data_IF_807779366699
#
_entry.id   IF_807779366699
#
_cell.length_a   1.000
_cell.length_b   1.000
_cell.length_c   1.000
_cell.angle_alpha   90.00
_cell.angle_beta   90.00
_cell.angle_gamma   90.00
#
_symmetry.space_group_name_H-M   'P 1'
#
loop_
_entity.id
_entity.type
_entity.pdbx_description
1 polymer ?
#
# COMPACT_ATOMS: atom_id res chain seq x y z
N UNK A 1 13.01 18.46 6.25
CA UNK A 1 12.43 17.42 5.37
C UNK A 1 13.56 16.25 5.15
N UNK A 2 14.96 17.14 4.14
CA UNK A 2 15.89 16.28 3.58
C UNK A 2 16.46 15.40 4.44
N UNK A 3 17.01 15.88 5.86
CA UNK A 3 17.73 15.08 6.52
C UNK A 3 17.39 14.08 7.66
N UNK A 4 16.10 14.52 7.71
CA UNK A 4 15.07 13.37 8.79
C UNK A 4 14.56 12.00 7.98
N UNK A 5 14.35 12.22 6.97
CA UNK A 5 13.61 11.01 5.93
C UNK A 5 14.91 9.88 5.88
N UNK A 6 16.57 10.62 5.50
CA UNK A 6 17.37 9.48 5.84
C UNK A 6 17.75 9.60 6.47
N UNK A 7 17.95 10.18 7.94
CA UNK A 7 18.10 9.38 9.31
C UNK A 7 17.29 8.46 9.92
N UNK A 8 15.72 8.52 9.78
CA UNK A 8 15.24 7.80 9.90
C UNK A 8 15.55 6.02 9.21
N UNK A 9 15.39 6.62 8.23
CA UNK A 9 16.07 5.04 7.15
C UNK A 9 17.22 4.21 7.44
N UNK A 10 18.18 4.92 7.77
CA UNK A 10 19.39 4.86 8.61
C UNK A 10 19.39 4.23 9.76
N UNK A 11 18.23 4.78 10.73
CA UNK A 11 17.97 4.13 11.90
C UNK A 11 17.81 3.03 12.48
N UNK A 12 16.46 2.62 10.78
CA UNK A 12 16.07 1.44 11.04
C UNK A 12 17.32 0.79 10.27
N UNK A 13 17.83 0.15 9.53
CA UNK A 13 19.15 -0.20 9.23
C UNK A 13 19.80 -0.54 9.89
N UNK A 14 20.14 0.30 11.15
CA UNK A 14 21.26 0.24 12.18
C UNK A 14 20.52 -0.81 13.20
N UNK A 15 19.51 -0.19 13.55
CA UNK A 15 18.68 -1.06 14.95
C UNK A 15 18.93 -2.40 14.43
N UNK A 16 18.56 -2.54 12.88
CA UNK A 16 18.73 -4.49 13.10
C UNK A 16 19.31 -5.07 13.66
N UNK A 17 20.87 -4.60 13.57
CA UNK A 17 22.25 -5.15 14.34
C UNK A 17 22.20 -4.99 15.32
N UNK A 18 21.25 -4.46 16.46
CA UNK A 18 22.46 -4.29 17.53
C UNK A 18 20.80 -4.46 18.91
N UNK A 19 20.10 -5.78 18.71
CA UNK A 19 19.80 -6.49 19.87
C UNK A 19 20.27 -7.20 20.77
N UNK A 20 20.75 -6.68 21.71
CA UNK A 20 20.84 -7.39 23.39
C UNK A 20 20.73 -6.85 24.70
N UNK A 21 19.63 -7.26 24.79
CA UNK A 21 19.46 -7.94 26.58
C UNK A 21 17.73 -8.54 26.73
N UNK A 22 18.10 -9.62 26.75
CA UNK A 22 17.25 -10.47 27.85
C UNK A 22 15.87 -8.94 28.57
N UNK A 23 14.59 -8.74 27.90
CA UNK A 23 13.44 -8.83 28.64
C UNK A 23 12.37 -10.26 27.68
N UNK A 24 11.52 -10.78 28.03
CA UNK A 24 10.73 -11.57 27.43
C UNK A 24 10.57 -11.31 25.72
N UNK A 25 11.61 -12.52 25.16
CA UNK A 25 12.14 -11.70 24.21
C UNK A 25 11.19 -11.27 22.95
N UNK A 26 10.74 -10.21 23.00
CA UNK A 26 9.72 -9.52 21.77
C UNK A 26 10.70 -9.91 20.27
N UNK A 27 9.93 -10.60 20.03
CA UNK A 27 10.40 -11.56 18.68
C UNK A 27 9.83 -10.19 17.81
N UNK A 28 10.88 -9.29 17.43
CA UNK A 28 10.38 -8.34 16.10
C UNK A 28 10.65 -9.26 14.35
N UNK A 29 9.94 -9.42 13.97
CA UNK A 29 9.89 -9.65 12.30
C UNK A 29 9.85 -8.53 11.90
N UNK A 30 9.96 -8.70 10.37
CA UNK A 30 10.07 -7.49 9.60
C UNK A 30 10.82 -7.47 8.16
N UNK A 31 10.33 -6.84 7.55
CA UNK A 31 10.91 -6.44 6.18
C UNK A 31 11.41 -5.23 5.60
N UNK A 32 12.11 -4.70 4.40
CA UNK A 32 12.32 -3.64 3.63
C UNK A 32 12.37 -4.18 2.10
N UNK A 33 11.92 -3.28 1.35
CA UNK A 33 11.72 -3.51 0.19
C UNK A 33 11.76 -2.04 -0.50
N UNK A 34 11.62 -2.12 -1.45
CA UNK A 34 12.29 -1.30 -2.84
C UNK A 34 11.49 -1.80 -4.26
N UNK A 35 10.87 -1.00 -5.32
CA UNK A 35 10.52 -1.61 -6.31
C UNK A 35 10.55 -0.03 -7.15
N UNK A 36 10.89 -0.44 -8.65
CA UNK A 36 10.21 0.48 -9.52
C UNK A 36 9.63 0.30 -10.01
N UNK A 37 8.40 1.10 -10.60
CA UNK A 37 7.08 1.32 -11.07
C UNK A 37 7.33 2.45 -12.35
N UNK A 38 6.53 2.51 -13.55
CA UNK A 38 5.92 2.55 -14.23
C UNK A 38 5.70 4.32 -13.98
N UNK A 39 4.98 4.27 -13.24
CA UNK A 39 3.71 5.72 -12.31
C UNK A 39 3.64 4.89 -10.95
N UNK A 40 2.93 6.12 -9.91
CA UNK A 40 2.30 5.84 -8.89
C UNK A 40 0.76 6.11 -9.34
N UNK A 41 0.18 4.39 -9.39
CA UNK A 41 -1.24 4.85 -9.10
C UNK A 41 -1.91 4.20 -7.57
N UNK A 42 -2.73 5.43 -7.41
CA UNK A 42 -3.42 4.71 -5.89
C UNK A 42 -4.92 5.24 -6.08
N UNK A 43 -5.89 4.24 -5.51
CA UNK A 43 -7.22 4.33 -6.07
C UNK A 43 -7.75 4.69 -7.42
N UNK A 44 -6.98 4.15 -8.15
CA UNK A 44 -7.13 4.39 -9.66
C UNK A 44 -6.58 5.62 -10.05
N UNK A 45 -5.76 6.94 -9.39
CA UNK A 45 -5.47 7.93 -10.22
C UNK A 45 -3.92 7.50 -10.32
N UNK A 46 -3.11 8.61 -11.51
CA UNK A 46 -1.52 8.43 -11.62
C UNK A 46 -1.48 9.76 -10.89
N UNK A 47 -0.80 9.95 -9.77
CA UNK A 47 -0.36 10.43 -9.22
C UNK A 47 1.33 10.50 -9.39
N UNK A 48 1.81 10.69 -10.62
CA UNK A 48 2.90 10.80 -11.29
C UNK A 48 2.83 11.23 -12.57
N UNK A 49 2.32 11.82 -13.18
CA UNK A 49 1.67 12.22 -14.65
C UNK A 49 2.57 11.04 -15.71
N UNK A 50 2.51 10.04 -15.14
CA UNK A 50 2.48 8.83 -16.16
C UNK A 50 4.30 8.25 -15.85
N UNK A 51 4.64 9.25 -14.86
CA UNK A 51 6.07 9.11 -15.05
C UNK A 51 6.94 7.97 -13.66
N UNK A 52 7.94 7.23 -14.38
CA UNK A 52 8.21 5.96 -13.24
C UNK A 52 8.59 6.56 -11.96
N UNK A 53 8.71 6.14 -11.09
CA UNK A 53 8.55 6.12 -9.57
C UNK A 53 9.32 4.86 -9.17
N UNK A 54 10.72 5.27 -7.65
CA UNK A 54 10.71 4.78 -6.91
C UNK A 54 9.51 4.64 -5.34
N UNK A 55 9.46 3.21 -5.04
CA UNK A 55 8.36 3.41 -3.54
C UNK A 55 9.38 2.17 -3.19
N UNK A 56 9.49 2.84 -2.16
CA UNK A 56 9.86 1.85 -0.71
C UNK A 56 9.33 1.76 0.48
N UNK A 57 9.48 0.94 1.56
CA UNK A 57 9.02 0.71 2.77
C UNK A 57 9.69 -0.51 4.01
N UNK A 58 9.16 -0.34 5.08
CA UNK A 58 9.39 -1.26 5.83
C UNK A 58 8.25 -1.57 6.83
N UNK A 59 8.37 -2.62 7.29
CA UNK A 59 7.24 -3.22 8.06
C UNK A 59 8.19 -3.97 9.10
N UNK A 60 7.77 -3.66 10.25
CA UNK A 60 8.01 -3.96 12.01
C UNK A 60 6.80 -4.89 12.35
N UNK A 61 7.25 -6.06 12.66
CA UNK A 61 5.68 -6.77 13.10
C UNK A 61 6.19 -7.15 15.32
N UNK A 62 5.32 -7.28 15.95
CA UNK A 62 5.33 -7.60 16.75
C UNK A 62 4.28 -8.08 17.33
N UNK A 63 4.12 -9.96 17.42
CA UNK A 63 2.45 -10.09 18.20
C UNK A 63 1.64 -9.92 16.88
N UNK A 64 0.26 -9.14 17.51
CA UNK A 64 -0.65 -8.32 16.35
C UNK A 64 -0.82 -6.92 15.71
N UNK A 65 0.57 -6.48 16.18
CA UNK A 65 0.89 -5.43 16.16
C UNK A 65 2.03 -4.92 14.33
N UNK A 66 1.39 -4.29 13.99
CA UNK A 66 2.46 -3.60 12.86
C UNK A 66 2.55 -2.13 12.79
N UNK A 67 3.89 -1.49 12.48
CA UNK A 67 4.26 -0.82 12.17
C UNK A 67 5.05 -0.44 10.97
N UNK A 68 4.53 0.45 9.99
CA UNK A 68 4.82 0.17 8.49
C UNK A 68 5.67 1.41 8.13
N UNK A 69 6.47 1.96 7.50
CA UNK A 69 6.70 3.02 7.05
C UNK A 69 6.57 2.89 5.39
N UNK A 70 6.07 4.33 4.44
CA UNK A 70 6.54 3.51 2.87
C UNK A 70 6.19 4.92 2.27
N UNK A 71 7.21 5.31 1.14
CA UNK A 71 7.83 6.47 0.42
C UNK A 71 7.20 6.20 -0.92
N UNK A 72 7.25 7.21 -1.53
CA UNK A 72 7.10 7.63 -3.17
C UNK A 72 8.49 8.42 -3.65
N UNK A 73 9.32 8.39 -4.29
CA UNK A 73 9.91 9.21 -5.35
C UNK A 73 9.93 9.22 -6.78
N UNK A 74 10.16 10.23 -7.26
CA UNK A 74 9.31 10.46 -8.73
C UNK A 74 10.48 10.40 -9.14
N UNK A 75 11.10 9.92 -10.61
CA UNK A 75 12.35 9.57 -10.74
C UNK A 75 12.71 10.61 -11.97
N UNK A 76 11.57 11.13 -12.52
CA UNK A 76 11.64 11.99 -13.85
C UNK A 76 10.48 13.42 -13.25
N UNK A 77 11.01 13.96 -13.34
CA UNK A 77 9.97 15.39 -13.52
C UNK A 77 9.16 15.52 -14.74
N UNK A 78 7.62 16.16 -13.68
CA UNK A 78 6.93 16.65 -14.77
C UNK A 78 6.81 17.68 -14.50
N UNK A 79 5.52 18.36 -15.31
CA UNK A 79 5.30 19.91 -15.13
C UNK A 79 5.20 20.38 -13.64
N UNK A 80 4.37 19.60 -12.89
CA UNK A 80 4.31 19.63 -11.62
C UNK A 80 4.54 19.03 -10.33
N UNK A 81 5.46 17.67 -10.52
CA UNK A 81 5.97 17.47 -9.79
C UNK A 81 7.33 17.10 -10.31
N UNK A 82 8.63 17.33 -9.11
CA UNK A 82 10.03 17.16 -9.07
C UNK A 82 10.47 15.90 -9.11
N UNK A 83 11.41 15.83 -9.66
CA UNK A 83 12.24 14.60 -9.55
C UNK A 83 13.13 14.35 -8.47
N UNK A 84 13.18 13.85 -7.98
CA UNK A 84 14.80 13.47 -7.10
C UNK A 84 13.97 13.56 -5.88
N UNK A 85 12.90 14.08 -4.74
CA UNK A 85 11.92 14.12 -3.98
C UNK A 85 11.13 13.16 -3.54
N UNK A 86 10.96 12.95 -2.56
CA UNK A 86 9.85 12.06 -1.64
C UNK A 86 8.61 13.08 -2.08
N UNK A 87 7.40 12.82 -2.52
CA UNK A 87 6.29 13.35 -2.79
C UNK A 87 5.34 13.04 -1.85
N UNK A 88 5.70 11.82 -1.27
CA UNK A 88 4.88 11.05 -0.07
C UNK A 88 4.94 10.21 1.15
N UNK A 89 5.28 10.30 2.11
CA UNK A 89 5.55 9.63 2.85
C UNK A 89 4.75 8.71 3.73
N UNK A 90 4.16 7.81 4.14
CA UNK A 90 3.53 6.90 5.19
C UNK A 90 3.83 6.19 5.93
N UNK A 91 2.91 6.55 7.22
CA UNK A 91 3.30 6.14 8.46
C UNK A 91 1.60 5.03 8.61
N UNK A 92 1.89 3.59 9.37
CA UNK A 92 0.64 3.18 9.45
C UNK A 92 0.93 2.29 10.64
N UNK A 93 0.11 2.43 11.62
CA UNK A 93 0.04 1.20 12.59
C UNK A 93 -1.47 0.67 12.39
N UNK A 94 -1.24 -0.45 12.51
CA UNK A 94 -1.99 -1.81 12.23
C UNK A 94 -1.84 -2.67 13.26
N UNK A 95 -3.50 -3.54 13.68
CA UNK A 95 -3.69 -4.08 14.59
C UNK A 95 -4.55 -5.57 13.91
N UNK A 96 -4.08 -6.58 13.37
CA UNK A 96 -4.71 -7.48 13.08
C UNK A 96 -4.97 -8.83 13.88
N UNK A 97 -5.56 -9.27 13.92
CA UNK A 97 -6.37 -10.53 14.21
C UNK A 97 -7.48 -11.87 13.96
N UNK A 98 -7.22 -12.72 13.43
CA UNK A 98 -8.23 -13.82 13.16
C UNK A 98 -9.19 -13.95 14.44
N UNK A 99 -10.13 -14.30 13.95
CA UNK A 99 -11.81 -13.90 14.74
C UNK A 99 -12.46 -15.61 14.44
N UNK A 100 -11.42 -16.64 14.88
CA UNK A 100 -11.80 -17.86 14.61
C UNK A 100 -10.89 -18.96 12.75
N UNK A 101 -11.29 -19.67 12.52
CA UNK A 101 -10.45 -19.89 11.34
C UNK A 101 -10.45 -19.27 10.34
N UNK A 102 -12.22 -19.19 10.21
CA UNK A 102 -12.79 -18.29 8.89
C UNK A 102 -12.76 -17.12 8.19
N UNK A 103 -12.25 -16.29 9.75
CA UNK A 103 -12.10 -14.73 9.50
C UNK A 103 -11.01 -13.67 10.31
N UNK A 104 -10.21 -13.25 9.24
CA UNK A 104 -9.42 -12.39 9.45
C UNK A 104 -9.31 -10.68 9.99
N UNK A 105 -9.17 -10.03 10.41
CA UNK A 105 -9.73 -8.59 10.68
C UNK A 105 -8.79 -7.59 11.20
N UNK A 106 -8.30 -6.63 10.52
CA UNK A 106 -7.66 -5.59 10.77
C UNK A 106 -7.61 -4.32 10.73
N UNK A 107 -7.26 -3.57 11.66
CA UNK A 107 -7.84 -2.31 12.22
C UNK A 107 -6.59 -1.35 12.24
N UNK A 108 -6.10 0.10 11.35
CA UNK A 108 -5.22 0.57 11.60
C UNK A 108 -5.54 2.18 11.02
N UNK A 109 -4.89 3.04 11.54
CA UNK A 109 -4.65 4.38 11.16
C UNK A 109 -2.92 4.31 10.55
N UNK A 110 -3.19 5.47 8.97
CA UNK A 110 -2.54 5.74 8.12
C UNK A 110 -2.49 7.51 8.37
N UNK A 111 -1.33 7.97 8.85
CA UNK A 111 -0.64 8.93 8.35
C UNK A 111 -0.14 9.60 7.41
N UNK A 112 -0.52 10.31 6.28
CA UNK A 112 -0.29 11.01 5.28
C UNK A 112 0.92 11.53 5.22
N UNK A 113 1.68 11.98 4.97
CA UNK A 113 2.44 13.28 4.82
C UNK A 113 2.64 13.64 3.59
N UNK A 114 1.85 14.46 3.14
CA UNK A 114 1.98 14.40 1.27
C UNK A 114 2.61 15.90 1.03
N UNK A 115 3.49 15.81 -0.42
CA UNK A 115 3.84 17.21 -0.82
C UNK A 115 2.98 18.00 -1.67
N UNK A 116 2.51 19.09 -1.41
CA UNK A 116 2.07 19.82 -2.38
C UNK A 116 0.19 19.50 -1.84
N UNK A 117 0.08 18.73 -0.83
CA UNK A 117 -1.28 19.04 0.25
C UNK A 117 -1.05 19.29 1.40
N UNK A 118 -2.11 19.01 2.03
CA UNK A 118 -2.35 18.85 3.42
C UNK A 118 -1.98 17.69 4.19
N UNK A 119 -1.26 17.26 4.81
CA UNK A 119 -0.73 16.10 5.30
C UNK A 119 -2.10 15.54 6.31
N UNK A 120 -2.75 14.51 6.34
CA UNK A 120 -3.78 13.69 6.88
C UNK A 120 -4.11 12.37 7.51
N UNK A 121 -5.23 11.78 7.95
CA UNK A 121 -5.15 10.66 9.00
C UNK A 121 -5.93 10.13 8.58
N UNK A 122 -6.12 8.71 7.87
CA UNK A 122 -7.15 8.44 7.60
C UNK A 122 -7.33 6.68 8.28
N UNK A 123 -8.25 6.71 8.92
CA UNK A 123 -9.06 4.95 9.75
C UNK A 123 -9.23 4.18 8.54
N UNK A 124 -8.93 2.84 9.00
CA UNK A 124 -9.21 1.77 8.00
C UNK A 124 -10.02 0.76 9.27
N UNK A 125 -10.86 -0.68 8.47
CA UNK A 125 -11.45 -1.32 8.87
C UNK A 125 -11.20 -2.30 7.52
N UNK A 126 -10.31 -3.93 7.88
CA UNK A 126 -10.78 -4.87 6.79
C UNK A 126 -10.74 -6.24 7.36
N UNK A 127 -11.74 -6.93 6.53
CA UNK A 127 -12.38 -7.69 7.12
C UNK A 127 -12.24 -9.03 5.75
N UNK A 128 -11.30 -10.26 6.21
CA UNK A 128 -11.27 -11.08 4.64
C UNK A 128 -11.37 -12.59 5.25
N UNK A 129 -12.73 -12.92 4.54
CA UNK A 129 -13.05 -14.37 4.96
C UNK A 129 -12.00 -15.56 4.26
N UNK A 130 -11.34 -16.72 5.30
CA UNK A 130 -10.04 -17.43 5.04
C UNK A 130 -10.82 -18.49 3.97
N UNK A 131 -10.61 -18.12 2.69
CA UNK A 131 -11.85 -19.04 1.84
C UNK A 131 -10.47 -19.49 0.44
N UNK A 132 -11.06 -19.84 -0.10
CA UNK A 132 -9.95 -19.92 -1.74
C UNK A 132 -9.79 -18.93 -2.59
N UNK A 133 -10.66 -18.09 -2.58
CA UNK A 133 -10.73 -16.82 -3.29
C UNK A 133 -10.46 -15.13 -2.16
N UNK A 134 -9.97 -15.72 -0.82
CA UNK A 134 -9.92 -14.48 -0.22
C UNK A 134 -11.03 -13.52 -0.18
N UNK A 135 -12.45 -13.51 -0.04
CA UNK A 135 -12.98 -12.18 -0.47
C UNK A 135 -12.27 -11.36 0.77
N UNK A 136 -12.33 -10.06 0.41
CA UNK A 136 -11.99 -9.10 1.20
C UNK A 136 -13.04 -7.65 1.17
N UNK A 137 -13.21 -7.61 2.63
CA UNK A 137 -13.62 -5.79 2.72
C UNK A 137 -12.82 -4.94 3.04
N UNK A 138 -12.75 -4.08 2.79
CA UNK A 138 -12.21 -2.71 3.43
C UNK A 138 -12.65 -1.63 3.34
N UNK A 139 -12.67 -0.50 4.94
CA UNK A 139 -13.29 0.38 4.88
C UNK A 139 -12.56 1.34 5.51
N UNK A 140 -12.32 2.25 4.52
CA UNK A 140 -11.47 3.53 4.85
C UNK A 140 -12.06 5.09 5.71
N UNK A 141 -11.90 5.79 6.38
CA UNK A 141 -12.51 6.98 6.59
C UNK A 141 -11.33 7.94 7.03
N UNK A 142 -11.41 8.94 6.02
CA UNK A 142 -10.24 9.90 6.65
C UNK A 142 -11.46 10.92 7.32
N UNK A 143 -10.49 11.40 8.47
CA UNK A 143 -11.00 12.17 9.75
C UNK A 143 -10.73 13.43 9.82
N UNK A 144 -9.62 13.46 9.08
CA UNK A 144 -8.61 15.08 9.56
C UNK A 144 -9.21 15.72 8.31
N UNK A 145 -9.05 15.44 7.10
CA UNK A 145 -8.92 16.30 5.74
C UNK A 145 -9.95 16.34 5.27
N UNK A 146 -11.33 15.41 5.48
CA UNK A 146 -12.09 15.35 4.83
C UNK A 146 -13.37 16.38 5.53
N UNK A 147 -14.22 17.23 4.66
CA UNK A 147 -15.49 17.72 5.18
C UNK A 147 -16.95 17.14 5.31
N UNK A 148 -16.61 16.39 3.86
CA UNK A 148 -18.52 15.81 4.00
C UNK A 148 -17.77 14.26 4.81
N UNK A 149 -18.74 13.17 4.49
CA UNK A 149 -18.83 12.08 4.64
C UNK A 149 -17.30 10.98 4.98
N UNK A 150 -16.39 11.56 3.94
CA UNK A 150 -14.98 11.04 4.22
C UNK A 150 -14.70 9.33 3.56
N UNK A 151 -15.43 8.89 3.56
CA UNK A 151 -15.57 7.44 3.94
C UNK A 151 -15.33 6.82 2.03
N UNK A 152 -14.47 5.65 1.83
CA UNK A 152 -14.16 5.00 0.66
C UNK A 152 -14.07 3.60 0.90
N UNK A 153 -14.85 2.50 0.26
CA UNK A 153 -15.28 1.38 0.58
C UNK A 153 -14.20 0.29 -0.75
N UNK A 154 -13.90 -0.78 -0.36
CA UNK A 154 -13.40 -1.77 -1.58
C UNK A 154 -13.96 -3.35 -1.20
N UNK A 155 -13.84 -4.13 -1.91
CA UNK A 155 -13.97 -5.31 -2.10
C UNK A 155 -13.27 -5.79 -3.40
N UNK A 156 -12.77 -6.77 -2.49
CA UNK A 156 -11.51 -8.00 -3.24
C UNK A 156 -11.70 -9.24 -3.22
N UNK A 157 -11.18 -9.89 -4.73
CA UNK A 157 -10.71 -11.28 -4.27
C UNK A 157 -9.37 -11.50 -4.54
N UNK A 158 -8.77 -12.71 -4.68
CA UNK A 158 -7.62 -12.64 -4.81
C UNK A 158 -7.00 -14.00 -4.35
N UNK A 159 -6.11 -14.57 -5.38
CA UNK A 159 -5.68 -16.14 -5.23
C UNK A 159 -4.12 -16.35 -5.49
N UNK A 160 -3.62 -17.10 -4.93
CA UNK A 160 -2.60 -17.44 -5.27
C UNK A 160 -1.39 -18.44 -5.52
N UNK A 161 -1.55 -19.10 -6.80
CA UNK A 161 -0.86 -20.17 -7.08
C UNK A 161 0.61 -20.66 -7.15
N UNK A 162 1.14 -21.84 -6.24
CA UNK A 162 2.28 -22.47 -6.29
C UNK A 162 2.72 -22.81 -7.79
N UNK A 163 3.55 -22.36 -8.51
CA UNK A 163 4.33 -22.64 -10.24
C UNK A 163 5.34 -23.68 -9.29
N UNK A 164 6.28 -23.10 -8.44
CA UNK A 164 7.09 -24.14 -8.11
C UNK A 164 8.01 -23.68 -6.54
N UNK A 165 8.37 -24.66 -6.05
CA UNK A 165 8.70 -24.16 -4.82
C UNK A 165 9.28 -23.02 -4.49
N UNK A 166 9.86 -22.44 -5.49
CA UNK A 166 10.61 -20.50 -5.05
C UNK A 166 9.60 -19.33 -5.89
N UNK A 167 8.34 -20.24 -6.40
CA UNK A 167 7.59 -18.94 -7.55
C UNK A 167 6.29 -19.15 -7.52
N UNK A 168 5.39 -18.29 -6.83
CA UNK A 168 4.38 -17.87 -7.04
C UNK A 168 3.42 -17.39 -7.94
N UNK A 169 2.37 -17.34 -8.38
CA UNK A 169 1.33 -16.77 -9.17
C UNK A 169 0.22 -15.74 -8.55
N UNK A 170 0.38 -14.43 -7.99
CA UNK A 170 -0.76 -13.72 -7.48
C UNK A 170 -1.69 -13.35 -8.73
N UNK A 171 -3.21 -14.03 -8.51
CA UNK A 171 -4.24 -13.17 -9.14
C UNK A 171 -5.29 -12.17 -8.57
N UNK A 172 -5.88 -11.08 -8.69
CA UNK A 172 -6.77 -10.70 -7.99
C UNK A 172 -7.50 -9.09 -8.83
N UNK A 173 -8.92 -9.03 -8.35
CA UNK A 173 -9.70 -8.03 -8.58
C UNK A 173 -10.22 -7.53 -7.76
N UNK A 174 -10.56 -6.28 -7.64
CA UNK A 174 -11.00 -4.88 -6.83
C UNK A 174 -12.24 -4.32 -7.54
N UNK A 175 -13.01 -3.85 -6.77
CA UNK A 175 -14.03 -2.70 -6.89
C UNK A 175 -14.07 -1.90 -6.05
N UNK A 176 -14.72 -0.94 -6.42
CA UNK A 176 -14.51 0.06 -5.11
C UNK A 176 -15.33 1.34 -5.26
N UNK A 177 -16.04 1.84 -4.11
CA UNK A 177 -16.92 3.19 -4.15
C UNK A 177 -16.34 4.13 -3.46
N UNK A 178 -16.81 4.87 -3.76
CA UNK A 178 -16.49 6.79 -3.18
C UNK A 178 -17.85 7.13 -1.91
N UNK A 179 -17.74 7.45 -0.83
CA UNK A 179 -18.99 7.81 -0.17
C UNK A 179 -18.62 9.55 -0.14
N UNK A 180 -18.38 10.26 -0.97
CA UNK A 180 -17.62 11.45 -0.55
C UNK A 180 -16.56 11.30 0.34
N UNK A 181 -15.17 11.06 -0.02
CA UNK A 181 -14.35 10.81 0.70
C UNK A 181 -13.27 12.18 -0.27
N UNK A 182 -13.83 12.83 0.12
CA UNK A 182 -13.92 14.42 -1.15
C UNK A 182 -12.13 15.00 -0.91
N UNK A 183 -11.49 14.62 0.15
CA UNK A 183 -9.99 15.23 0.54
C UNK A 183 -9.46 13.90 -0.88
N UNK A 184 -9.92 12.60 -0.30
CA UNK A 184 -8.95 11.48 -1.11
C UNK A 184 -9.38 11.48 -2.92
N UNK A 185 -10.67 11.32 -2.96
CA UNK A 185 -11.09 10.59 -4.12
C UNK A 185 -11.91 11.92 -4.91
N UNK A 186 -12.63 13.05 -3.82
CA UNK A 186 -13.45 13.79 -4.52
C UNK A 186 -14.84 13.30 -4.40
N UNK A 187 -15.41 14.55 -4.31
CA UNK A 187 -16.90 15.18 -3.70
C UNK A 187 -17.98 14.57 -4.73
N UNK A 188 -18.29 13.16 -4.45
CA UNK A 188 -18.98 12.18 -5.44
C UNK A 188 -19.47 10.92 -4.14
N UNK A 189 -20.78 10.32 -4.09
CA UNK A 189 -21.18 9.15 -4.02
C UNK A 189 -21.36 8.19 -5.51
N UNK A 190 -20.57 6.82 -5.39
CA UNK A 190 -20.89 5.78 -6.47
C UNK A 190 -19.55 5.31 -6.62
N UNK A 191 -19.48 4.16 -7.34
CA UNK A 191 -18.71 3.37 -7.69
C UNK A 191 -17.59 3.60 -8.40
N UNK A 192 -16.05 3.58 -7.60
CA UNK A 192 -14.96 4.47 -8.32
C UNK A 192 -14.08 3.90 -9.05
N UNK A 193 -13.67 2.81 -9.27
CA UNK A 193 -12.74 2.26 -10.05
C UNK A 193 -13.16 0.55 -9.67
N UNK A 194 -12.68 -0.36 -10.80
CA UNK A 194 -11.65 -1.83 -10.63
C UNK A 194 -11.06 -1.90 -11.11
N UNK A 195 -10.11 -2.97 -10.41
CA UNK A 195 -8.76 -3.15 -10.81
C UNK A 195 -8.69 -4.79 -10.99
N UNK A 196 -7.72 -5.10 -11.84
CA UNK A 196 -7.35 -6.22 -12.23
C UNK A 196 -6.00 -6.57 -12.47
N UNK A 197 -5.48 -7.42 -11.43
CA UNK A 197 -3.76 -7.61 -10.67
C UNK A 197 -3.59 -8.67 -11.02
N UNK A 198 -2.03 -8.81 -11.94
CA UNK A 198 -1.36 -9.88 -11.80
C UNK A 198 0.19 -9.53 -11.21
N UNK A 199 0.47 -11.06 -10.46
CA UNK A 199 2.36 -10.84 -10.31
C UNK A 199 2.75 -12.02 -9.80
N UNK A 200 4.02 -11.88 -10.11
CA UNK A 200 4.83 -13.37 -9.63
C UNK A 200 5.57 -12.48 -8.22
N UNK A 201 5.57 -13.70 -7.28
CA UNK A 201 6.83 -13.90 -6.37
C UNK A 201 7.97 -14.85 -6.59
N UNK A 202 8.96 -14.46 -6.89
CA UNK A 202 10.41 -15.35 -7.10
C UNK A 202 11.46 -15.12 -5.86
N UNK A 203 11.16 -16.32 -4.82
CA UNK A 203 12.07 -16.45 -3.66
C UNK A 203 13.60 -16.94 -4.43
N UNK A 204 14.10 -15.89 -4.49
CA UNK A 204 16.27 -16.01 -4.85
C UNK A 204 16.37 -17.00 -3.73
N UNK A 205 16.29 -16.40 -2.36
CA UNK A 205 17.00 -17.19 -1.27
C UNK A 205 15.81 -16.84 -0.46
N UNK A 206 15.58 -17.61 1.00
CA UNK A 206 14.84 -17.88 2.15
C UNK A 206 14.52 -16.08 2.78
N UNK A 207 15.55 -15.23 2.19
CA UNK A 207 15.57 -14.29 3.28
C UNK A 207 14.77 -13.07 1.48
N UNK A 208 15.08 -13.05 0.40
CA UNK A 208 15.08 -12.35 -0.55
C UNK A 208 14.24 -12.67 -2.06
N UNK A 209 13.19 -11.86 -1.90
CA UNK A 209 12.33 -12.14 -3.23
C UNK A 209 12.45 -10.83 -4.56
N UNK A 210 12.16 -11.11 -5.38
CA UNK A 210 11.69 -10.03 -6.94
C UNK A 210 10.25 -10.91 -7.02
N UNK A 211 9.87 -9.74 -7.09
CA UNK A 211 8.07 -9.76 -7.06
C UNK A 211 7.64 -8.68 -8.09
N UNK A 212 7.80 -9.02 -9.86
CA UNK A 212 7.24 -8.15 -11.13
C UNK A 212 5.56 -8.19 -10.79
N UNK A 213 5.13 -7.19 -10.83
CA UNK A 213 3.57 -7.02 -10.96
C UNK A 213 2.75 -5.93 -12.42
N UNK A 214 1.46 -6.56 -11.92
CA UNK A 214 0.85 -5.83 -13.13
C UNK A 214 -0.10 -5.48 -12.79
N UNK A 215 -0.74 -4.02 -13.13
CA UNK A 215 -2.15 -4.25 -12.24
C UNK A 215 -2.61 -3.13 -13.64
N UNK A 216 -4.40 -3.04 -13.89
CA UNK A 216 -5.17 -2.20 -15.56
C UNK A 216 -5.89 -1.78 -14.22
N UNK A 217 -6.48 -0.67 -14.01
CA UNK A 217 -7.49 0.17 -13.43
C UNK A 217 -8.31 0.94 -14.40
N UNK A 218 -9.45 1.08 -14.05
CA UNK A 218 -10.39 1.71 -14.35
C UNK A 218 -11.82 2.50 -14.05
N UNK A 219 -11.94 3.95 -14.04
CA UNK A 219 -13.43 4.78 -14.02
C UNK A 219 -14.68 3.64 -14.05
N UNK A 220 -15.12 3.56 -12.68
CA UNK A 220 -16.97 2.55 -13.16
C UNK A 220 -17.69 3.56 -13.27
N UNK A 221 -18.06 4.57 -12.20
CA UNK A 221 -19.27 5.36 -12.51
C UNK A 221 -18.41 6.34 -13.42
N UNK A 222 -19.75 7.33 -14.10
CA UNK A 222 -19.83 8.82 -15.03
C UNK A 222 -18.35 9.77 -14.68
N UNK A 223 -18.98 10.27 -12.63
CA UNK A 223 -18.18 10.46 -12.00
C UNK A 223 -16.69 10.26 -11.93
N UNK A 224 -16.47 8.87 -11.20
CA UNK A 224 -15.34 8.57 -11.47
C UNK A 224 -14.39 8.62 -12.68
N UNK A 225 -14.95 8.51 -14.13
CA UNK A 225 -14.45 8.58 -15.14
C UNK A 225 -14.22 10.21 -15.61
N UNK A 226 -14.76 11.07 -14.85
CA UNK A 226 -14.13 12.22 -15.17
C UNK A 226 -12.92 12.70 -14.11
N UNK A 227 -12.53 12.17 -12.87
CA UNK A 227 -11.50 12.07 -12.26
C UNK A 227 -10.23 11.21 -12.50
N UNK A 228 -10.41 9.68 -13.37
CA UNK A 228 -9.85 9.15 -13.60
C UNK A 228 -10.17 8.66 -14.97
N UNK A 229 -8.35 8.08 -15.59
CA UNK A 229 -8.62 7.44 -16.70
C UNK A 229 -8.37 6.34 -16.68
N UNK A 230 -8.16 5.58 -17.76
CA UNK A 230 -8.06 4.00 -18.01
C UNK A 230 -6.25 3.68 -17.95
N UNK A 231 -5.44 3.13 -16.46
CA UNK A 231 -4.52 3.45 -16.29
C UNK A 231 -3.71 2.08 -16.40
N UNK A 232 -2.99 1.89 -16.79
CA UNK A 232 -1.96 0.43 -16.54
C UNK A 232 -0.78 0.62 -16.05
N UNK A 233 -0.35 -0.02 -14.57
CA UNK A 233 0.05 0.27 -13.96
C UNK A 233 1.45 -1.09 -14.34
N UNK A 234 2.65 -1.17 -14.15
CA UNK A 234 3.73 -2.04 -14.39
C UNK A 234 5.08 -1.58 -13.22
N UNK A 235 5.40 -2.83 -12.52
CA UNK A 235 6.43 -2.74 -11.76
C UNK A 235 7.61 -3.87 -11.06
N UNK A 236 8.07 -4.11 -10.66
CA UNK A 236 9.06 -4.37 -10.30
C UNK A 236 9.75 -4.64 -8.49
N UNK A 237 9.34 -4.85 -7.55
CA UNK A 237 9.83 -4.80 -6.12
C UNK A 237 10.83 -6.12 -5.76
N UNK A 238 11.57 -5.59 -4.89
CA UNK A 238 12.55 -6.44 -4.00
C UNK A 238 12.40 -6.49 -2.75
N UNK A 239 12.01 -7.78 -1.62
CA UNK A 239 12.18 -7.47 -0.41
C UNK A 239 13.11 -8.40 -0.04
N UNK A 240 13.36 -7.45 1.15
CA UNK A 240 14.34 -8.43 2.31
C UNK A 240 13.65 -8.78 3.49
N UNK A 241 13.37 -10.11 4.00
CA UNK A 241 12.49 -10.39 5.11
C UNK A 241 13.74 -10.80 6.44
N UNK A 242 13.47 -10.80 7.60
CA UNK A 242 14.51 -10.76 9.09
C UNK A 242 13.94 -11.01 9.94
#
# INVERSE_FOLDING_TARGET
MKKWSILLAALIVLGAGMVTTSFAAITVEGDVYAGVFDKYLWRGFDLSDGRPVVQAGADLSSGKFTLSYWTNWQLKSSNDITSGEANETDIILDYSTDLGEMLSVSVGNIWYALDGAEDTNELYLSATVNTLLSPTIAIYYDWDACEEEGLYFTADISHSFDLSEDLSLGLGALVSYNNHSDYAVGDFGGFHNYELSIGLDYALTDQISVSPSFVYSEGLSSAAREAIDSEMLGGVNVTFTF
#
